data_IF_865187601360
#
_entry.id   IF_865187601360
#
_cell.length_a   1.000
_cell.length_b   1.000
_cell.length_c   1.000
_cell.angle_alpha   90.00
_cell.angle_beta   90.00
_cell.angle_gamma   90.00
#
_symmetry.space_group_name_H-M   'P 1'
#
loop_
_entity.id
_entity.type
_entity.pdbx_description
1 polymer ?
#
# COMPACT_ATOMS: atom_id res chain seq x y z
N UNK A 1 -5.31 37.15 -37.48
CA UNK A 1 -4.47 36.02 -36.88
C UNK A 1 -4.72 35.78 -35.61
N UNK A 2 -5.31 34.89 -34.96
CA UNK A 2 -5.44 34.43 -33.46
C UNK A 2 -4.60 33.15 -33.54
N UNK A 3 -3.21 33.26 -32.70
CA UNK A 3 -2.75 32.30 -32.56
C UNK A 3 -3.18 31.36 -30.88
N UNK A 4 -3.71 30.07 -31.81
CA UNK A 4 -4.40 29.57 -30.33
C UNK A 4 -3.26 29.37 -29.48
N UNK A 5 -3.34 29.50 -28.01
CA UNK A 5 -2.16 28.88 -27.17
C UNK A 5 -2.64 27.74 -26.52
N UNK A 6 -2.00 26.37 -26.73
CA UNK A 6 -1.97 25.69 -26.07
C UNK A 6 -1.75 26.20 -24.94
N UNK A 7 -2.95 25.18 -24.09
CA UNK A 7 -2.56 25.46 -22.54
C UNK A 7 -1.52 24.53 -21.81
N UNK A 8 -0.91 25.60 -20.91
CA UNK A 8 0.48 25.12 -20.02
C UNK A 8 -0.06 23.79 -19.48
N UNK A 9 -1.02 23.40 -18.85
CA UNK A 9 -1.47 22.49 -18.34
C UNK A 9 -1.34 21.49 -18.68
N UNK A 10 -1.79 20.82 -20.18
CA UNK A 10 -1.48 19.63 -20.74
C UNK A 10 0.49 19.46 -20.73
N UNK A 11 0.87 20.36 -20.85
CA UNK A 11 2.48 20.00 -20.92
C UNK A 11 2.63 19.56 -19.49
N UNK A 12 2.21 19.64 -18.55
CA UNK A 12 2.65 19.51 -17.39
C UNK A 12 1.83 17.95 -16.88
N UNK A 13 1.05 17.81 -17.13
CA UNK A 13 -0.04 16.73 -17.32
C UNK A 13 0.94 15.59 -17.87
N UNK A 14 1.15 15.96 -18.89
CA UNK A 14 2.04 15.19 -19.82
C UNK A 14 3.71 14.68 -19.61
N UNK A 15 4.33 16.02 -19.06
CA UNK A 15 5.94 15.44 -17.93
C UNK A 15 5.32 14.65 -16.90
N UNK A 16 4.41 14.95 -15.85
CA UNK A 16 4.59 14.20 -14.94
C UNK A 16 3.66 12.43 -15.27
N UNK A 17 3.26 12.26 -16.42
CA UNK A 17 3.38 11.17 -17.01
C UNK A 17 4.28 10.55 -17.58
N UNK A 18 5.04 11.30 -18.29
CA UNK A 18 6.33 10.46 -18.76
C UNK A 18 7.23 10.61 -17.93
N UNK A 19 7.75 11.36 -16.52
CA UNK A 19 8.09 11.13 -15.25
C UNK A 19 8.04 9.67 -14.85
N UNK A 20 6.41 9.43 -14.23
CA UNK A 20 6.11 8.00 -13.74
C UNK A 20 6.34 7.36 -14.59
N UNK A 21 6.68 7.07 -16.02
CA UNK A 21 6.65 5.98 -16.87
C UNK A 21 8.38 5.43 -16.84
N UNK A 22 9.36 6.93 -16.85
CA UNK A 22 10.94 6.65 -16.59
C UNK A 22 11.15 6.42 -14.80
N UNK A 23 10.17 6.59 -14.09
CA UNK A 23 10.55 5.91 -12.91
C UNK A 23 10.47 4.51 -12.56
N UNK A 24 9.15 3.99 -13.73
CA UNK A 24 8.71 2.98 -13.36
C UNK A 24 9.89 1.65 -13.31
N UNK A 25 10.81 2.05 -14.19
CA UNK A 25 11.74 0.62 -14.03
C UNK A 25 13.33 1.34 -13.52
N UNK A 26 13.22 2.01 -12.48
CA UNK A 26 14.50 2.23 -11.77
C UNK A 26 14.35 0.89 -10.28
N UNK A 27 15.45 0.20 -10.88
CA UNK A 27 15.81 -1.14 -9.70
C UNK A 27 16.19 -0.34 -8.45
N UNK A 28 15.52 -1.08 -7.13
CA UNK A 28 16.04 -0.34 -6.10
C UNK A 28 17.18 -0.73 -5.37
N UNK A 29 17.92 0.08 -5.16
CA UNK A 29 19.72 -0.20 -5.06
C UNK A 29 19.89 -0.12 -3.35
N UNK A 30 21.11 -0.29 -3.25
CA UNK A 30 22.04 -0.61 -1.68
C UNK A 30 21.94 1.00 -1.61
N UNK A 31 22.32 1.90 -2.61
CA UNK A 31 22.49 3.22 -2.43
C UNK A 31 21.24 3.80 -2.08
N UNK A 32 20.15 3.36 -2.51
CA UNK A 32 18.27 3.96 -2.15
C UNK A 32 18.21 3.46 -0.88
N UNK A 33 18.66 2.32 -0.28
CA UNK A 33 18.78 1.90 0.73
C UNK A 33 19.45 2.46 2.08
N UNK A 34 20.26 3.37 1.82
CA UNK A 34 21.29 4.10 2.56
C UNK A 34 20.48 5.82 2.71
N UNK A 35 20.17 6.09 1.72
CA UNK A 35 19.06 7.58 1.19
C UNK A 35 17.82 7.15 2.03
N UNK A 36 17.06 5.99 2.08
CA UNK A 36 15.78 6.54 2.69
C UNK A 36 15.88 7.05 3.86
N UNK A 37 14.79 8.57 3.91
CA UNK A 37 14.77 8.51 4.87
C UNK A 37 13.61 8.12 6.00
N UNK A 38 13.84 7.77 6.70
CA UNK A 38 12.62 6.26 7.29
C UNK A 38 12.35 7.31 9.07
N UNK A 39 11.41 7.28 9.11
CA UNK A 39 10.50 7.75 10.86
C UNK A 39 11.62 7.57 11.45
N UNK A 40 11.97 7.54 13.10
CA UNK A 40 12.73 7.17 13.61
C UNK A 40 12.20 5.36 14.59
N UNK A 41 11.07 5.46 14.52
CA UNK A 41 11.12 3.96 14.98
C UNK A 41 11.05 3.11 13.40
N UNK A 42 11.64 3.26 12.06
CA UNK A 42 11.57 2.21 11.22
C UNK A 42 13.70 2.81 10.90
N UNK A 43 13.79 3.68 11.50
CA UNK A 43 15.10 4.33 11.12
C UNK A 43 16.41 2.62 10.99
N UNK A 44 17.18 2.86 10.01
CA UNK A 44 18.26 1.44 9.95
C UNK A 44 19.61 1.65 11.01
N UNK A 45 19.74 2.96 11.08
CA UNK A 45 21.39 3.76 11.29
C UNK A 45 22.21 3.04 10.73
N UNK A 46 22.13 2.68 9.46
CA UNK A 46 23.22 2.34 8.26
C UNK A 46 23.98 2.93 7.98
N UNK A 47 25.18 2.71 8.24
CA UNK A 47 26.61 3.03 7.45
C UNK A 47 27.37 2.76 6.85
N UNK A 48 27.83 3.00 5.94
CA UNK A 48 28.44 1.94 4.84
C UNK A 48 30.30 1.57 5.22
N UNK A 49 30.93 0.83 5.78
CA UNK A 49 32.29 0.93 5.90
C UNK A 49 33.10 0.30 4.57
N UNK A 50 32.85 -0.86 3.93
CA UNK A 50 33.89 -1.07 2.45
C UNK A 50 32.79 -1.12 1.71
N UNK A 51 33.72 -1.62 0.42
CA UNK A 51 32.82 -2.19 -0.77
C UNK A 51 31.57 -0.66 -1.61
N UNK A 52 32.07 0.30 -1.30
CA UNK A 52 30.79 1.24 -1.52
C UNK A 52 30.94 1.70 -2.98
N UNK A 53 31.89 0.69 -4.09
CA UNK A 53 31.82 0.86 -5.16
C UNK A 53 30.47 -0.07 -5.92
N UNK A 54 29.97 -0.63 -4.96
CA UNK A 54 28.70 -1.60 -5.16
C UNK A 54 27.66 -1.17 -4.59
N UNK A 55 27.78 -0.04 -3.56
CA UNK A 55 26.29 0.70 -3.93
C UNK A 55 25.12 0.98 -5.04
N UNK A 56 25.47 0.98 -5.87
CA UNK A 56 24.47 0.77 -7.31
C UNK A 56 23.90 -0.93 -7.11
N UNK A 57 24.51 -1.51 -6.55
CA UNK A 57 23.81 -3.28 -7.07
C UNK A 57 22.23 -2.82 -6.51
N UNK A 58 21.85 -3.42 -7.40
CA UNK A 58 20.43 -3.90 -7.06
C UNK A 58 19.63 -4.98 -5.80
N UNK A 59 18.31 -4.72 -5.02
CA UNK A 59 18.25 -5.36 -4.48
C UNK A 59 16.98 -6.28 -4.82
N UNK A 60 16.66 -7.23 -4.97
CA UNK A 60 15.09 -8.09 -5.76
C UNK A 60 14.50 -8.66 -4.48
N UNK A 61 15.04 -8.61 -3.70
CA UNK A 61 14.05 -9.92 -2.52
C UNK A 61 13.76 -9.01 -1.40
N UNK A 62 12.88 -8.35 -1.02
CA UNK A 62 12.54 -8.13 0.78
C UNK A 62 13.04 -9.26 1.64
N UNK A 63 13.77 -10.11 1.87
CA UNK A 63 13.76 -11.02 2.57
C UNK A 63 15.39 -10.64 2.91
N UNK A 64 15.79 -11.13 4.30
CA UNK A 64 17.06 -11.33 5.03
C UNK A 64 17.42 -12.57 5.30
N UNK A 65 18.59 -13.21 5.15
CA UNK A 65 19.64 -14.15 5.40
C UNK A 65 20.56 -13.92 5.94
N UNK A 66 20.70 -15.01 7.32
CA UNK A 66 21.72 -15.45 7.82
C UNK A 66 22.69 -16.48 7.49
N UNK A 67 23.94 -16.07 6.92
CA UNK A 67 25.11 -16.52 5.81
C UNK A 67 25.77 -17.90 6.94
N UNK A 68 24.86 -18.36 8.37
CA UNK A 68 25.56 -19.27 9.07
C UNK A 68 26.48 -20.74 8.33
N UNK A 69 25.68 -21.25 7.67
CA UNK A 69 25.81 -22.41 6.50
C UNK A 69 26.85 -22.03 5.28
N UNK A 70 26.38 -20.95 4.88
CA UNK A 70 27.46 -20.19 4.10
C UNK A 70 29.05 -20.14 4.21
N UNK A 71 29.34 -19.94 5.89
CA UNK A 71 29.98 -19.18 5.97
C UNK A 71 31.21 -21.02 6.28
N UNK A 72 30.11 -22.09 6.68
CA UNK A 72 31.30 -22.99 6.86
C UNK A 72 31.06 -24.45 5.40
N UNK A 73 30.53 -23.26 4.39
CA UNK A 73 31.13 -23.73 2.70
C UNK A 73 29.78 -24.88 2.64
N UNK A 74 28.78 -24.86 2.86
CA UNK A 74 27.28 -25.10 2.32
C UNK A 74 26.47 -23.98 2.08
N UNK A 75 26.51 -24.56 0.26
CA UNK A 75 26.03 -23.36 -0.08
C UNK A 75 24.60 -23.52 -1.14
N UNK A 76 24.18 -25.31 -1.15
CA UNK A 76 23.34 -25.74 -2.01
C UNK A 76 22.01 -25.01 -1.88
N UNK A 77 21.69 -24.28 -0.45
CA UNK A 77 20.65 -23.08 -0.35
C UNK A 77 20.80 -21.83 0.12
N UNK A 78 21.82 -21.41 -0.26
CA UNK A 78 22.26 -20.17 -0.12
C UNK A 78 21.53 -18.70 -0.66
N UNK A 79 21.28 -18.47 0.11
CA UNK A 79 19.97 -17.28 -0.29
C UNK A 79 20.54 -15.97 -0.83
N UNK A 80 21.61 -16.44 -1.77
CA UNK A 80 22.84 -15.07 -1.82
C UNK A 80 21.68 -13.81 -2.74
N UNK A 81 20.86 -14.08 -3.00
CA UNK A 81 19.95 -12.49 -3.36
C UNK A 81 19.39 -11.43 -2.70
N UNK A 82 19.71 -11.93 -1.38
CA UNK A 82 18.70 -11.15 0.03
C UNK A 82 20.34 -10.94 0.91
N UNK A 83 19.42 -9.49 1.73
CA UNK A 83 20.50 -9.08 2.44
C UNK A 83 21.34 -9.83 3.34
N UNK A 84 22.33 -10.00 3.76
CA UNK A 84 23.47 -11.17 4.64
C UNK A 84 23.54 -10.41 5.39
N UNK A 85 23.00 -10.75 6.48
CA UNK A 85 22.82 -10.42 7.98
C UNK A 85 23.81 -10.78 8.90
N UNK A 86 24.53 -10.57 9.59
CA UNK A 86 25.42 -11.14 10.39
C UNK A 86 25.45 -10.55 11.45
N UNK A 87 25.30 -11.42 12.36
CA UNK A 87 24.48 -10.98 14.08
C UNK A 87 25.88 -11.91 15.11
N UNK A 88 25.79 -11.45 16.07
CA UNK A 88 27.09 -12.14 17.22
C UNK A 88 27.76 -13.23 16.65
N UNK A 89 26.98 -14.53 16.26
CA UNK A 89 26.81 -16.02 15.77
C UNK A 89 27.84 -15.97 14.57
N UNK A 90 27.41 -15.18 13.86
CA UNK A 90 28.20 -15.22 12.92
C UNK A 90 29.32 -14.30 12.54
N UNK A 91 29.69 -13.48 13.43
CA UNK A 91 30.35 -12.44 13.66
C UNK A 91 32.02 -13.08 14.29
N UNK A 92 31.15 -13.76 15.17
CA UNK A 92 32.39 -14.99 16.03
C UNK A 92 32.79 -15.72 15.29
N UNK A 93 32.00 -16.48 14.37
CA UNK A 93 32.62 -17.60 13.27
C UNK A 93 33.71 -16.87 12.65
N UNK A 94 33.34 -15.89 12.02
CA UNK A 94 33.88 -14.74 10.86
C UNK A 94 35.67 -14.92 12.14
N UNK A 95 35.31 -14.46 13.10
CA UNK A 95 36.90 -13.70 13.98
C UNK A 95 37.44 -15.49 14.33
N UNK A 96 36.78 -16.44 14.34
CA UNK A 96 37.29 -18.05 14.44
C UNK A 96 38.29 -18.38 12.63
N UNK A 97 37.50 -17.85 11.88
CA UNK A 97 37.99 -18.12 10.56
C UNK A 97 39.13 -17.44 10.28
N UNK A 98 39.25 -16.08 10.68
CA UNK A 98 40.69 -15.13 10.70
C UNK A 98 41.81 -15.49 11.19
N UNK A 99 41.31 -15.63 12.24
CA UNK A 99 42.46 -16.72 13.79
C UNK A 99 43.26 -17.87 12.80
N UNK A 100 42.06 -18.91 12.29
CA UNK A 100 42.70 -19.63 11.32
C UNK A 100 43.14 -19.73 10.30
N UNK A 101 43.28 -18.79 9.54
CA UNK A 101 43.69 -17.80 8.20
C UNK A 101 42.77 -19.18 6.54
N UNK A 102 41.80 -19.10 6.97
CA UNK A 102 40.70 -19.39 6.56
C UNK A 102 39.73 -18.89 5.80
N UNK A 103 40.31 -17.98 4.39
CA UNK A 103 39.56 -17.17 3.62
C UNK A 103 39.05 -17.76 2.81
N UNK A 104 39.04 -19.68 2.65
CA UNK A 104 38.52 -20.46 1.16
C UNK A 104 37.07 -19.43 1.20
N UNK A 105 36.58 -20.06 2.49
CA UNK A 105 34.87 -19.89 2.75
C UNK A 105 34.73 -18.59 2.41
N UNK A 106 35.04 -17.41 2.68
CA UNK A 106 35.22 -16.39 2.42
C UNK A 106 34.73 -15.82 1.13
N UNK A 107 35.81 -15.84 0.59
CA UNK A 107 35.85 -15.72 -0.85
C UNK A 107 35.15 -16.40 -1.78
N UNK A 108 34.49 -17.83 -1.71
CA UNK A 108 33.31 -18.63 -2.13
C UNK A 108 32.14 -17.62 -2.14
N UNK A 109 31.85 -17.29 -0.87
CA UNK A 109 30.87 -16.50 -0.39
C UNK A 109 30.45 -14.69 -1.65
N UNK A 110 31.64 -14.72 -1.25
CA UNK A 110 31.96 -13.23 -2.59
C UNK A 110 32.03 -13.40 -4.47
N UNK A 111 31.61 -15.20 -4.60
CA UNK A 111 31.38 -15.71 -5.99
C UNK A 111 29.97 -15.32 -6.29
N UNK A 112 29.09 -15.13 -5.31
CA UNK A 112 27.81 -14.38 -5.52
C UNK A 112 27.60 -13.15 -5.69
N UNK A 113 26.76 -12.72 -6.68
CA UNK A 113 25.64 -11.50 -6.42
C UNK A 113 24.99 -11.22 -6.00
N UNK A 114 25.75 -11.07 -4.06
CA UNK A 114 25.26 -10.29 -3.16
C UNK A 114 25.10 -9.02 -3.25
N UNK A 115 23.74 -8.56 -2.45
CA UNK A 115 23.40 -6.88 -2.86
C UNK A 115 23.91 -6.33 -1.85
N UNK A 116 24.52 -7.01 -0.07
CA UNK A 116 25.14 -5.98 0.55
C UNK A 116 25.63 -7.29 1.95
N UNK A 117 26.43 -7.20 2.42
CA UNK A 117 26.34 -7.68 4.43
C UNK A 117 25.56 -6.56 5.17
N UNK A 118 25.19 -6.80 5.74
CA UNK A 118 24.76 -5.92 7.26
C UNK A 118 25.40 -6.72 8.68
N UNK A 119 26.43 -5.85 9.40
CA UNK A 119 26.93 -6.50 10.94
C UNK A 119 25.84 -5.72 11.62
N UNK A 120 25.51 -6.41 12.36
CA UNK A 120 24.58 -5.63 13.65
C UNK A 120 24.90 -5.65 14.63
N UNK A 121 24.70 -4.73 16.36
CA UNK A 121 25.44 -4.46 17.23
C UNK A 121 26.17 -3.56 17.15
N UNK A 122 26.83 -2.99 15.75
CA UNK A 122 27.79 -2.77 15.55
C UNK A 122 29.75 -3.10 15.63
N UNK A 123 28.94 -4.57 15.62
CA UNK A 123 30.08 -4.90 15.22
C UNK A 123 31.24 -4.82 14.35
N UNK A 124 32.79 -4.68 14.37
CA UNK A 124 33.13 -4.81 13.59
C UNK A 124 34.07 -5.72 13.00
N UNK A 125 33.79 -6.13 11.27
CA UNK A 125 34.23 -7.45 10.85
C UNK A 125 35.65 -7.27 10.70
N UNK A 126 36.46 -8.41 10.79
CA UNK A 126 37.64 -8.32 10.34
C UNK A 126 38.46 -8.09 8.93
N UNK A 127 39.52 -7.34 9.10
CA UNK A 127 39.86 -6.77 7.60
C UNK A 127 40.21 -7.26 6.54
N UNK A 128 40.35 -8.74 7.00
CA UNK A 128 40.97 -9.27 5.57
C UNK A 128 39.49 -9.87 4.88
N UNK A 129 37.96 -10.05 5.59
CA UNK A 129 36.98 -10.10 5.43
C UNK A 129 36.33 -8.45 4.74
N UNK A 130 36.95 -7.44 5.14
CA UNK A 130 36.41 -5.83 4.04
C UNK A 130 37.71 -5.92 3.44
N UNK A 131 38.51 -6.81 2.97
CA UNK A 131 39.39 -6.46 2.27
C UNK A 131 38.77 -7.48 1.11
N UNK A 132 38.51 -8.61 1.23
CA UNK A 132 37.59 -9.51 0.52
C UNK A 132 36.65 -8.70 -0.24
N UNK A 133 35.70 -8.22 0.26
CA UNK A 133 34.37 -7.81 0.11
C UNK A 133 34.38 -6.62 -0.66
N UNK A 134 35.90 -5.52 -0.28
CA UNK A 134 36.31 -4.43 -1.55
C UNK A 134 36.49 -4.72 -2.87
N UNK A 135 37.47 -6.11 -2.87
CA UNK A 135 37.50 -6.80 -4.30
C UNK A 135 36.29 -7.15 -4.78
N UNK A 136 35.80 -7.77 -4.49
CA UNK A 136 33.85 -8.18 -4.81
C UNK A 136 33.30 -7.23 -5.17
N UNK A 137 33.57 -5.82 -4.86
CA UNK A 137 32.63 -4.81 -5.10
C UNK A 137 31.41 -5.05 -4.28
N UNK A 138 31.36 -5.79 -2.74
CA UNK A 138 30.20 -5.97 -2.06
C UNK A 138 30.24 -5.05 -0.98
N UNK A 139 28.92 -4.13 -1.11
CA UNK A 139 29.01 -3.21 0.25
C UNK A 139 28.91 -4.10 1.66
N UNK A 140 29.13 -3.76 2.63
CA UNK A 140 29.54 -3.97 3.89
C UNK A 140 29.04 -2.95 4.57
N UNK A 141 27.94 -3.11 5.17
CA UNK A 141 26.78 -2.00 6.26
C UNK A 141 27.37 -2.44 7.36
N UNK A 142 27.02 -1.15 8.08
CA UNK A 142 27.00 -1.58 9.69
C UNK A 142 25.79 -0.80 10.52
N UNK A 143 24.88 -1.55 11.36
CA UNK A 143 24.35 -0.76 12.12
C UNK A 143 24.32 -0.80 13.94
N UNK A 144 24.19 -0.46 14.60
CA UNK A 144 23.60 -0.05 16.01
C UNK A 144 22.52 -0.76 16.82
N UNK A 145 22.04 -1.40 16.13
CA UNK A 145 20.41 -1.99 16.24
C UNK A 145 21.05 -3.52 16.56
N UNK A 146 20.41 -4.29 17.17
CA UNK A 146 20.55 -5.50 17.23
C UNK A 146 19.72 -6.30 16.00
N UNK A 147 20.24 -7.46 16.20
CA UNK A 147 19.98 -8.16 14.95
C UNK A 147 17.65 -8.59 14.53
N UNK A 148 17.81 -8.96 15.66
CA UNK A 148 15.69 -8.61 15.78
C UNK A 148 15.88 -7.54 14.72
N UNK A 149 15.89 -6.74 15.84
CA UNK A 149 15.24 -5.04 15.70
C UNK A 149 15.82 -4.42 14.41
N UNK A 150 16.82 -5.10 14.13
CA UNK A 150 17.18 -4.85 12.52
C UNK A 150 16.44 -5.50 11.24
N UNK A 151 15.96 -6.63 11.51
CA UNK A 151 15.19 -7.61 10.86
C UNK A 151 13.96 -6.99 10.41
N UNK A 152 13.09 -6.96 11.57
CA UNK A 152 11.95 -6.56 11.63
C UNK A 152 11.87 -5.01 10.99
N UNK A 153 12.22 -3.76 11.38
CA UNK A 153 12.81 -2.94 10.13
C UNK A 153 12.89 -2.65 9.26
N UNK A 154 14.14 -3.48 8.51
CA UNK A 154 14.09 -3.81 7.50
C UNK A 154 13.28 -4.01 6.41
N UNK A 155 12.61 -5.82 6.70
CA UNK A 155 11.76 -6.43 5.94
C UNK A 155 10.55 -5.70 5.99
N UNK A 156 10.19 -4.67 6.73
CA UNK A 156 8.94 -4.01 7.21
C UNK A 156 9.16 -2.65 5.13
N UNK A 157 10.52 -2.77 5.28
CA UNK A 157 10.81 -1.09 4.67
C UNK A 157 11.29 -1.82 3.29
N UNK A 158 11.53 -2.57 3.11
CA UNK A 158 11.96 -3.81 1.87
C UNK A 158 10.54 -4.13 1.36
N UNK A 159 9.65 -4.52 2.46
CA UNK A 159 8.47 -5.28 1.83
C UNK A 159 7.08 -4.36 1.38
N UNK A 160 7.85 -2.83 1.95
CA UNK A 160 6.75 -1.75 1.26
C UNK A 160 7.02 -1.24 0.06
N UNK A 161 8.75 -1.05 0.05
CA UNK A 161 9.37 -0.90 -1.32
C UNK A 161 9.09 -1.56 -2.58
N UNK A 162 9.09 -2.92 -2.03
CA UNK A 162 8.87 -3.73 -3.09
C UNK A 162 7.29 -4.12 -3.33
N UNK A 163 6.18 -3.28 -2.55
CA UNK A 163 4.78 -4.16 -2.98
C UNK A 163 4.37 -4.02 -4.29
N UNK A 164 3.66 -4.81 -4.58
CA UNK A 164 2.84 -4.82 -6.21
C UNK A 164 2.28 -3.09 -6.07
N UNK A 165 2.56 -2.71 -7.25
CA UNK A 165 1.84 -1.08 -7.08
C UNK A 165 0.94 -1.22 -8.31
N UNK A 166 -0.13 -0.34 -8.33
CA UNK A 166 -1.24 -0.03 -9.28
C UNK A 166 -1.79 1.11 -9.08
N UNK A 167 -1.95 2.21 -10.72
CA UNK A 167 -2.41 3.34 -10.60
C UNK A 167 -3.48 3.23 -10.67
N UNK A 168 -4.67 3.78 -10.26
CA UNK A 168 -6.46 4.01 -10.90
C UNK A 168 -6.44 5.31 -10.33
N UNK A 169 -7.40 5.87 -11.31
CA UNK A 169 -8.28 7.08 -11.12
C UNK A 169 -9.74 7.07 -10.49
N UNK A 170 -9.69 7.76 -9.78
CA UNK A 170 -11.04 8.26 -8.76
C UNK A 170 -10.55 8.95 -7.25
N UNK A 171 -11.52 8.88 -6.68
CA UNK A 171 -11.15 9.60 -5.38
C UNK A 171 -10.78 8.82 -4.15
N UNK A 172 -10.10 8.57 -3.02
CA UNK A 172 -10.10 8.39 -2.06
C UNK A 172 -10.22 8.92 -1.01
N UNK A 173 -11.06 8.45 0.33
CA UNK A 173 -11.31 9.06 1.20
C UNK A 173 -11.34 8.19 2.55
N UNK A 174 -11.52 8.87 3.57
CA UNK A 174 -11.64 8.07 4.62
C UNK A 174 -13.28 8.50 5.52
N UNK A 175 -14.16 7.64 5.66
CA UNK A 175 -15.35 8.04 6.31
C UNK A 175 -15.52 6.93 7.62
N UNK A 176 -15.64 7.29 8.32
CA UNK A 176 -16.20 7.03 9.91
C UNK A 176 -14.90 5.74 10.01
N UNK A 177 -13.71 5.91 10.00
CA UNK A 177 -12.28 5.14 9.91
C UNK A 177 -12.63 3.91 8.66
N UNK A 178 -13.31 4.20 7.20
CA UNK A 178 -13.42 3.30 6.74
C UNK A 178 -12.82 3.93 5.98
N UNK A 179 -11.81 3.34 4.61
CA UNK A 179 -10.88 3.79 3.65
C UNK A 179 -12.10 3.46 2.36
N UNK A 180 -12.29 4.45 1.49
CA UNK A 180 -13.52 4.40 0.44
C UNK A 180 -12.76 4.99 -0.78
N UNK A 181 -12.84 4.04 -1.94
CA UNK A 181 -12.51 4.29 -3.01
C UNK A 181 -13.36 4.32 -4.06
N UNK A 182 -13.66 5.78 -4.42
CA UNK A 182 -15.07 6.26 -5.06
C UNK A 182 -14.55 6.16 -6.69
N UNK A 183 -15.33 5.26 -7.71
CA UNK A 183 -14.70 4.89 -8.83
C UNK A 183 -16.08 5.44 -9.39
N UNK A 184 -16.29 5.65 -11.17
CA UNK A 184 -16.82 5.94 -11.94
C UNK A 184 -16.41 6.63 -12.93
N UNK A 185 -17.27 6.94 -14.35
CA UNK A 185 -16.50 7.66 -15.72
C UNK A 185 -16.71 9.33 -15.04
N UNK A 186 -15.59 9.75 -15.90
CA UNK A 186 -15.29 11.54 -15.28
C UNK A 186 -16.53 12.36 -15.62
N UNK A 187 -16.78 12.90 -14.86
CA UNK A 187 -17.49 14.23 -14.51
C UNK A 187 -19.27 12.88 -13.84
N UNK A 188 -19.01 12.12 -13.24
CA UNK A 188 -20.28 11.27 -13.12
C UNK A 188 -20.34 11.92 -11.09
N UNK A 189 -19.43 12.72 -10.57
CA UNK A 189 -19.51 13.55 -9.12
C UNK A 189 -18.62 13.08 -8.15
N UNK A 190 -17.54 12.74 -8.73
CA UNK A 190 -16.61 11.90 -7.44
C UNK A 190 -15.87 12.96 -6.31
N UNK A 191 -15.35 13.56 -7.26
CA UNK A 191 -14.80 14.96 -6.24
C UNK A 191 -15.80 15.97 -5.76
N UNK A 192 -16.77 15.96 -6.33
CA UNK A 192 -18.12 16.70 -5.58
C UNK A 192 -18.46 16.08 -4.26
N UNK A 193 -19.04 14.76 -4.41
CA UNK A 193 -19.33 13.93 -3.42
C UNK A 193 -18.31 13.88 -2.44
N UNK A 194 -16.87 13.94 -2.74
CA UNK A 194 -16.25 13.60 -1.51
C UNK A 194 -15.52 14.99 -1.11
N UNK A 195 -16.25 16.24 -1.47
CA UNK A 195 -16.02 17.66 -1.17
C UNK A 195 -16.64 17.51 0.24
N UNK A 196 -18.22 17.10 -0.48
CA UNK A 196 -18.94 17.29 0.66
C UNK A 196 -19.06 16.15 2.01
N UNK A 197 -18.49 15.09 1.51
CA UNK A 197 -17.90 14.31 2.78
C UNK A 197 -16.18 14.98 3.53
N UNK A 198 -15.76 15.74 2.92
CA UNK A 198 -14.78 16.40 3.89
C UNK A 198 -15.62 17.48 4.67
N UNK A 199 -16.66 18.21 3.83
CA UNK A 199 -17.43 19.73 4.69
C UNK A 199 -18.25 18.88 6.15
N UNK A 200 -18.53 17.45 5.79
CA UNK A 200 -19.10 16.72 6.70
C UNK A 200 -18.01 15.97 7.90
N UNK A 201 -16.71 16.25 7.86
CA UNK A 201 -15.73 15.75 9.05
C UNK A 201 -14.93 14.75 8.51
N UNK A 202 -14.94 14.09 7.24
CA UNK A 202 -14.37 12.91 6.65
C UNK A 202 -13.17 13.36 6.21
N UNK A 203 -12.47 12.68 5.73
CA UNK A 203 -10.85 12.96 5.43
C UNK A 203 -10.34 12.44 4.13
N UNK A 204 -9.95 13.20 3.59
CA UNK A 204 -9.25 13.06 2.01
C UNK A 204 -8.19 12.68 2.46
N UNK A 205 -7.98 11.49 1.20
CA UNK A 205 -6.71 10.71 1.13
C UNK A 205 -5.86 11.03 -0.40
N UNK A 206 -6.31 11.25 -1.09
CA UNK A 206 -6.28 11.65 -2.96
C UNK A 206 -7.47 11.77 -3.69
N UNK A 207 -7.47 12.95 -5.17
CA UNK A 207 -8.28 12.93 -5.65
C UNK A 207 -7.86 12.75 -7.22
N UNK A 208 -8.74 12.22 -8.35
CA UNK A 208 -7.91 11.90 -9.36
C UNK A 208 -6.99 10.97 -9.89
N UNK A 209 -5.65 10.84 -9.47
CA UNK A 209 -4.50 9.86 -9.22
C UNK A 209 -4.53 9.34 -7.82
N UNK A 210 -4.60 7.84 -7.78
CA UNK A 210 -4.62 6.84 -6.79
C UNK A 210 -3.05 5.65 -6.69
N UNK A 211 -2.19 5.98 -6.03
CA UNK A 211 -1.58 4.77 -6.20
C UNK A 211 -1.63 3.67 -4.90
N UNK A 212 -2.05 2.95 -5.49
CA UNK A 212 -2.47 1.54 -4.26
C UNK A 212 -1.47 0.80 -4.43
N UNK A 213 -1.13 -0.19 -3.41
CA UNK A 213 -0.07 -1.10 -3.26
C UNK A 213 -0.75 -1.86 -2.07
N UNK A 214 0.31 -3.41 -2.51
CA UNK A 214 -0.62 -4.07 -1.70
C UNK A 214 0.32 -4.87 -0.91
N UNK A 215 0.35 -4.68 0.63
CA UNK A 215 1.02 -5.09 1.60
C UNK A 215 0.79 -6.11 2.25
N UNK A 216 1.61 -6.78 2.78
CA UNK A 216 1.71 -8.46 3.47
C UNK A 216 0.61 -9.34 2.83
N UNK A 217 0.00 -8.95 0.86
CA UNK A 217 -0.62 -10.11 0.65
C UNK A 217 -2.12 -9.72 0.90
N UNK A 218 -2.24 -8.85 1.39
CA UNK A 218 -4.06 -8.80 2.19
C UNK A 218 -4.23 -7.63 2.27
N UNK A 219 -3.71 -6.35 2.46
CA UNK A 219 -3.43 -5.71 2.61
C UNK A 219 -3.84 -4.29 1.48
N UNK A 220 -4.30 -3.92 1.38
CA UNK A 220 -4.25 -2.67 0.30
C UNK A 220 -4.67 -1.35 0.62
N UNK A 221 -3.49 -0.63 0.94
CA UNK A 221 -3.08 0.47 0.82
C UNK A 221 -3.00 1.23 -0.27
N UNK A 222 -3.96 2.45 -0.57
CA UNK A 222 -3.82 3.54 -1.04
C UNK A 222 -3.62 5.25 -0.63
N UNK A 223 -2.67 5.78 -1.53
CA UNK A 223 -2.23 7.69 -1.53
C UNK A 223 -2.44 7.92 -2.64
N UNK A 224 -1.86 9.16 -2.47
CA UNK A 224 -2.01 9.93 -3.55
C UNK A 224 -0.87 9.98 -4.48
N UNK A 225 -0.29 9.50 -6.06
CA UNK A 225 0.80 9.22 -6.78
C UNK A 225 1.49 10.44 -6.56
N UNK A 226 1.40 11.74 -6.23
CA UNK A 226 2.45 12.49 -5.76
C UNK A 226 2.05 13.44 -4.41
N UNK A 227 2.85 13.40 -4.05
CA UNK A 227 2.53 13.86 -2.65
C UNK A 227 2.44 15.44 -2.08
N UNK A 228 3.34 15.72 -3.58
CA UNK A 228 2.95 17.71 -3.50
C UNK A 228 1.99 17.96 -3.80
N UNK A 229 0.88 17.56 -4.86
CA UNK A 229 -0.65 17.61 -5.06
C UNK A 229 -2.09 16.42 -4.57
N UNK A 230 -1.33 15.62 -3.44
CA UNK A 230 -2.21 15.01 -3.17
C UNK A 230 -3.51 15.38 -2.36
N UNK A 231 -3.46 16.59 -2.14
CA UNK A 231 -4.29 17.40 -1.03
C UNK A 231 -5.29 18.59 -2.17
N UNK A 232 -4.91 18.42 -2.95
CA UNK A 232 -5.33 19.02 -3.86
C UNK A 232 -6.49 18.40 -5.03
N UNK A 233 -7.81 19.44 -5.18
CA UNK A 233 -8.92 18.57 -5.48
C UNK A 233 -9.59 19.88 -7.08
N UNK A 234 -9.85 18.98 -8.01
CA UNK A 234 -10.40 19.54 -9.30
C UNK A 234 -12.01 20.02 -8.94
N UNK A 235 -12.59 20.71 -9.03
CA UNK A 235 -13.69 20.79 -9.07
C UNK A 235 -14.18 22.06 -10.01
N UNK A 236 -15.10 21.68 -11.08
CA UNK A 236 -15.63 21.96 -12.33
C UNK A 236 -16.19 23.38 -11.93
N UNK A 237 -15.91 24.13 -12.60
CA UNK A 237 -16.18 25.66 -12.46
C UNK A 237 -15.74 26.32 -11.41
N UNK A 238 -15.27 25.66 -10.10
CA UNK A 238 -14.34 26.38 -9.12
C UNK A 238 -12.93 26.60 -9.54
N UNK A 239 -12.11 25.62 -10.36
CA UNK A 239 -10.89 25.27 -10.65
C UNK A 239 -10.23 24.03 -9.40
N UNK A 240 -8.73 24.63 -9.05
CA UNK A 240 -8.24 23.62 -8.06
C UNK A 240 -8.24 24.28 -6.75
N UNK A 241 -8.88 23.47 -5.66
CA UNK A 241 -8.60 23.95 -4.31
C UNK A 241 -7.59 22.93 -3.57
N UNK A 242 -7.11 23.81 -2.59
CA UNK A 242 -6.21 22.78 -1.63
C UNK A 242 -6.97 22.62 -0.34
N UNK A 243 -7.31 21.41 -0.07
CA UNK A 243 -8.17 20.80 0.83
C UNK A 243 -8.05 21.15 2.64
N UNK A 244 -6.11 21.47 2.79
CA UNK A 244 -5.55 21.50 4.05
C UNK A 244 -5.81 22.69 4.32
N UNK A 245 -5.97 23.97 3.49
CA UNK A 245 -6.01 25.13 3.63
C UNK A 245 -7.33 25.45 3.79
N UNK A 246 -8.34 25.26 3.53
CA UNK A 246 -9.66 25.24 3.44
C UNK A 246 -10.02 24.49 4.37
N UNK A 247 -9.97 23.49 4.79
CA UNK A 247 -10.80 22.69 5.70
C UNK A 247 -9.71 22.12 7.20
N UNK A 248 -8.40 22.68 7.18
CA UNK A 248 -7.29 22.66 7.81
C UNK A 248 -6.93 21.04 7.82
N UNK A 249 -5.58 20.80 8.44
CA UNK A 249 -5.01 19.37 8.16
C UNK A 249 -5.72 18.48 8.93
N UNK A 250 -6.44 18.60 10.01
CA UNK A 250 -7.52 17.16 10.25
C UNK A 250 -8.63 16.59 9.07
N UNK A 251 -8.69 17.57 7.94
CA UNK A 251 -9.32 16.98 6.18
C UNK A 251 -8.48 16.34 5.80
N UNK A 252 -6.99 16.38 5.64
CA UNK A 252 -6.65 15.34 4.62
C UNK A 252 -5.91 13.47 5.39
N UNK A 253 -4.84 13.21 4.95
CA UNK A 253 -4.39 11.61 5.16
C UNK A 253 -3.30 11.28 4.41
N UNK A 254 -2.76 11.05 4.74
CA UNK A 254 -1.13 10.74 3.62
C UNK A 254 -1.65 9.61 2.42
N UNK A 255 -2.09 8.49 3.67
CA UNK A 255 -2.76 7.27 3.26
C UNK A 255 -3.47 6.47 4.01
N UNK A 256 -4.09 5.43 3.37
CA UNK A 256 -5.28 4.81 3.89
C UNK A 256 -5.50 3.52 3.18
N UNK A 257 -5.95 2.03 4.29
CA UNK A 257 -6.22 1.04 4.09
C UNK A 257 -7.51 0.97 3.09
N UNK A 258 -7.61 0.97 1.67
CA UNK A 258 -8.77 0.83 0.95
C UNK A 258 -9.90 -0.26 0.88
N UNK A 259 -11.08 -0.12 2.13
CA UNK A 259 -11.69 -1.28 2.49
C UNK A 259 -13.49 -1.49 1.62
N UNK A 260 -13.57 -0.48 0.71
CA UNK A 260 -14.70 -0.16 -0.02
C UNK A 260 -14.24 -0.02 -1.30
N UNK A 261 -15.16 -0.57 -2.29
CA UNK A 261 -14.95 0.95 -3.45
C UNK A 261 -15.81 0.75 -3.59
N UNK A 262 -16.74 2.16 -4.08
CA UNK A 262 -18.09 2.74 -4.18
C UNK A 262 -18.10 3.36 -5.58
N UNK A 263 -18.85 2.18 -7.00
CA UNK A 263 -18.43 2.85 -8.19
C UNK A 263 -19.99 3.82 -8.29
N UNK A 264 -19.73 4.98 -8.76
CA UNK A 264 -20.35 6.01 -8.82
C UNK A 264 -20.88 5.74 -10.29
N UNK A 265 -22.42 5.35 -11.09
CA UNK A 265 -22.83 5.20 -12.14
C UNK A 265 -23.63 6.43 -12.43
N UNK A 266 -24.28 6.44 -13.62
CA UNK A 266 -25.64 7.32 -14.36
C UNK A 266 -26.64 6.15 -14.07
N UNK A 267 -27.82 7.06 -13.53
CA UNK A 267 -28.81 5.83 -12.98
C UNK A 267 -29.44 5.31 -14.45
N UNK A 268 -29.55 4.00 -14.25
CA UNK A 268 -30.44 3.07 -15.44
C UNK A 268 -31.58 2.47 -15.18
N UNK A 269 -32.55 3.39 -15.98
CA UNK A 269 -33.83 2.56 -15.60
C UNK A 269 -34.58 0.81 -16.01
N UNK A 270 -33.36 0.26 -16.63
CA UNK A 270 -33.23 -1.03 -17.28
C UNK A 270 -32.87 -1.84 -16.07
N UNK A 271 -31.58 -1.32 -15.60
CA UNK A 271 -31.00 -2.25 -14.68
C UNK A 271 -31.60 -2.35 -12.94
N UNK A 272 -31.22 -3.46 -12.40
CA UNK A 272 -31.88 -4.39 -11.43
C UNK A 272 -30.92 -3.59 -10.28
N UNK A 273 -30.97 -2.53 -9.49
CA UNK A 273 -30.06 -2.61 -8.46
C UNK A 273 -30.28 -3.29 -7.30
N UNK A 274 -29.53 -3.59 -6.50
CA UNK A 274 -29.47 -5.08 -5.38
C UNK A 274 -30.12 -3.92 -4.19
N UNK A 275 -31.26 -4.52 -3.61
CA UNK A 275 -31.84 -3.56 -2.84
C UNK A 275 -32.05 -4.48 -1.56
N UNK A 276 -31.38 -5.81 -1.88
CA UNK A 276 -31.67 -6.59 0.19
C UNK A 276 -29.73 -6.58 0.25
N UNK A 277 -29.13 -5.92 -0.29
CA UNK A 277 -27.34 -5.91 -0.09
C UNK A 277 -27.09 -7.62 -0.18
N UNK A 278 -27.63 -8.51 -0.30
CA UNK A 278 -27.52 -10.03 -0.55
C UNK A 278 -26.25 -10.82 -1.55
N UNK A 279 -25.75 -9.50 -2.12
CA UNK A 279 -25.22 -9.94 -3.52
C UNK A 279 -24.26 -9.19 -3.47
N UNK A 280 -22.64 -9.74 -2.86
CA UNK A 280 -21.46 -9.10 -2.49
C UNK A 280 -20.98 -9.08 -3.86
N UNK A 281 -20.63 -7.90 -4.50
CA UNK A 281 -19.48 -7.92 -5.77
C UNK A 281 -17.68 -7.88 -4.96
N UNK A 282 -17.03 -8.11 -6.04
CA UNK A 282 -15.73 -8.02 -5.65
C UNK A 282 -15.00 -7.29 -6.02
N UNK A 283 -14.05 -6.38 -6.27
CA UNK A 283 -12.94 -5.72 -7.24
C UNK A 283 -12.06 -6.47 -6.96
N UNK A 284 -10.87 -7.15 -7.96
CA UNK A 284 -9.98 -7.45 -7.49
C UNK A 284 -8.69 -6.75 -8.04
N UNK A 285 -7.63 -6.03 -6.97
CA UNK A 285 -6.86 -5.31 -7.01
C UNK A 285 -5.53 -5.71 -6.37
N UNK A 286 -4.59 -5.57 -7.43
CA UNK A 286 -3.68 -6.71 -7.14
C UNK A 286 -3.65 -7.92 -6.14
N UNK A 287 -4.63 -8.79 -6.44
CA UNK A 287 -4.75 -9.96 -5.63
C UNK A 287 -5.71 -10.36 -4.62
N UNK A 288 -6.02 -8.60 -3.89
CA UNK A 288 -6.52 -8.48 -3.13
C UNK A 288 -8.22 -8.03 -3.10
N UNK A 289 -9.16 -8.89 -2.91
CA UNK A 289 -10.72 -8.56 -2.91
C UNK A 289 -11.76 -7.82 -2.40
N UNK A 290 -11.68 -6.52 -3.15
CA UNK A 290 -12.20 -5.22 -2.32
C UNK A 290 -14.06 -5.40 -2.42
N UNK A 291 -14.65 -5.79 -1.43
CA UNK A 291 -16.40 -5.04 -1.97
C UNK A 291 -16.32 -4.41 -2.46
N UNK A 292 -17.52 -4.26 -3.29
CA UNK A 292 -17.89 -3.26 -4.33
C UNK A 292 -19.41 -3.14 -4.06
N UNK A 293 -19.85 -1.60 -4.05
CA UNK A 293 -20.97 -0.88 -3.72
C UNK A 293 -21.24 0.04 -5.01
N UNK A 294 -22.29 -0.68 -6.03
CA UNK A 294 -22.78 0.33 -7.27
C UNK A 294 -24.08 1.27 -6.72
N UNK A 295 -23.18 2.45 -6.75
CA UNK A 295 -24.60 3.42 -6.28
C UNK A 295 -24.89 4.73 -7.76
N UNK A 296 -25.92 4.68 -7.61
CA UNK A 296 -26.47 5.52 -9.04
C UNK A 296 -26.61 6.31 -8.78
N UNK A 297 -26.48 7.58 -9.48
CA UNK A 297 -26.44 8.73 -9.18
C UNK A 297 -27.37 9.59 -9.99
N UNK A 298 -28.40 10.11 -9.69
CA UNK A 298 -29.79 11.02 -10.22
C UNK A 298 -29.84 12.25 -9.09
N UNK A 299 -30.55 13.16 -9.91
CA UNK A 299 -30.82 14.51 -9.20
C UNK A 299 -31.37 14.45 -8.17
N UNK A 300 -31.03 14.77 -7.33
CA UNK A 300 -31.96 15.05 -5.86
C UNK A 300 -31.61 13.76 -4.66
N UNK A 301 -30.74 12.69 -5.12
CA UNK A 301 -29.90 11.87 -4.07
C UNK A 301 -28.85 12.13 -3.50
N UNK A 302 -28.84 12.38 -2.09
CA UNK A 302 -28.03 12.62 -1.27
C UNK A 302 -26.94 11.04 -0.91
N UNK A 303 -25.27 11.82 -2.15
CA UNK A 303 -24.51 10.39 -2.24
C UNK A 303 -23.81 10.49 -0.66
N UNK A 304 -23.78 11.37 -0.24
CA UNK A 304 -22.80 11.00 1.03
C UNK A 304 -23.59 10.71 2.27
N UNK A 305 -24.77 10.95 2.33
CA UNK A 305 -25.43 9.87 3.63
C UNK A 305 -25.36 8.40 2.98
N UNK A 306 -25.71 8.10 1.68
CA UNK A 306 -25.23 6.70 1.37
C UNK A 306 -24.19 6.32 1.38
N UNK A 307 -22.86 6.95 1.46
CA UNK A 307 -21.58 6.94 1.73
C UNK A 307 -21.32 6.37 3.18
N UNK A 308 -21.84 7.46 3.82
CA UNK A 308 -21.79 7.56 5.18
C UNK A 308 -22.00 6.11 6.04
N UNK A 309 -23.61 6.14 5.71
CA UNK A 309 -24.17 4.47 5.67
C UNK A 309 -23.41 3.32 5.16
N UNK A 310 -22.93 3.16 3.69
CA UNK A 310 -22.34 2.04 3.71
C UNK A 310 -21.13 1.88 4.81
N UNK A 311 -20.83 3.25 5.06
CA UNK A 311 -19.13 2.98 5.26
C UNK A 311 -19.26 2.39 7.02
N UNK A 312 -20.59 2.70 7.59
CA UNK A 312 -20.49 2.13 9.09
C UNK A 312 -21.30 0.50 8.99
N UNK A 313 -21.77 0.60 7.67
CA UNK A 313 -22.66 -1.05 7.77
C UNK A 313 -21.55 -2.05 7.37
N UNK A 314 -20.23 -1.73 6.29
CA UNK A 314 -18.90 -2.30 6.21
C UNK A 314 -18.10 -2.54 7.57
N UNK A 315 -18.07 -1.48 8.42
CA UNK A 315 -17.39 -1.45 9.53
C UNK A 315 -18.30 -2.63 10.67
N UNK A 316 -19.60 -2.54 10.27
CA UNK A 316 -20.20 -3.71 11.25
C UNK A 316 -20.15 -5.03 10.29
N UNK A 317 -20.24 -5.06 9.49
CA UNK A 317 -19.36 -6.34 8.68
C UNK A 317 -18.31 -6.70 9.00
N UNK A 318 -17.24 -5.84 9.79
CA UNK A 318 -16.33 -5.97 9.65
C UNK A 318 -15.70 -6.56 11.03
N UNK A 319 -17.03 -6.05 11.73
CA UNK A 319 -16.77 -6.80 13.87
C UNK A 319 -17.79 -8.06 13.37
N UNK A 320 -18.03 -8.79 12.39
CA UNK A 320 -18.70 -9.40 12.37
C UNK A 320 -20.21 -10.03 12.10
N UNK A 321 -21.11 -8.60 12.69
CA UNK A 321 -22.90 -8.34 12.07
C UNK A 321 -22.79 -8.05 10.73
N UNK A 322 -23.78 -8.49 10.09
CA UNK A 322 -24.10 -8.51 8.91
C UNK A 322 -25.50 -8.56 8.76
N UNK A 323 -26.18 -7.37 8.52
CA UNK A 323 -27.95 -6.77 9.00
C UNK A 323 -28.48 -7.57 7.86
N UNK A 324 -28.00 -7.53 6.52
CA UNK A 324 -28.55 -8.20 5.70
C UNK A 324 -28.98 -9.62 5.56
N UNK A 325 -27.75 -10.18 6.30
CA UNK A 325 -27.92 -11.73 6.38
C UNK A 325 -28.91 -12.30 7.85
N UNK A 326 -29.06 -11.05 8.41
CA UNK A 326 -29.78 -11.69 9.80
C UNK A 326 -31.41 -11.15 9.43
N UNK A 327 -31.09 -9.72 8.46
CA UNK A 327 -32.61 -10.10 8.12
C UNK A 327 -33.40 -10.91 7.24
N UNK A 328 -32.42 -11.64 6.53
CA UNK A 328 -32.80 -12.59 5.35
C UNK A 328 -33.21 -13.49 5.96
N UNK A 329 -32.25 -13.99 7.68
CA UNK A 329 -32.83 -15.03 8.41
C UNK A 329 -34.07 -15.06 9.42
N UNK A 330 -34.28 -14.05 9.77
CA UNK A 330 -35.31 -13.13 10.61
C UNK A 330 -36.70 -13.67 9.60
N UNK A 331 -36.72 -13.28 8.57
CA UNK A 331 -37.79 -13.20 7.43
C UNK A 331 -37.98 -14.75 7.29
N UNK A 332 -36.73 -15.65 6.53
CA UNK A 332 -36.78 -17.19 6.58
C UNK A 332 -37.71 -17.69 8.10
N UNK A 333 -37.47 -17.74 8.99
CA UNK A 333 -38.22 -17.83 10.47
C UNK A 333 -39.37 -17.82 10.37
N UNK A 334 -39.70 -16.51 9.97
CA UNK A 334 -41.15 -15.81 9.58
C UNK A 334 -41.67 -16.86 8.85
N UNK A 335 -41.41 -16.80 8.05
CA UNK A 335 -42.37 -17.98 6.98
C UNK A 335 -42.46 -19.13 7.59
N UNK A 336 -41.39 -19.75 7.93
CA UNK A 336 -41.44 -21.28 8.49
C UNK A 336 -42.62 -21.01 9.97
N UNK A 337 -42.33 -20.35 10.62
CA UNK A 337 -43.23 -20.83 11.99
C UNK A 337 -45.13 -20.18 11.59
N UNK A 338 -45.52 -19.92 10.07
CA UNK A 338 -46.70 -19.99 10.11
C UNK A 338 -47.25 -18.36 10.42
N UNK A 339 -46.69 -17.54 11.09
CA UNK A 339 -46.76 -16.20 10.99
C UNK A 339 -47.19 -15.44 9.72
N UNK A 340 -46.59 -15.40 9.07
CA UNK A 340 -46.93 -14.80 7.40
C UNK A 340 -48.24 -15.18 6.89
N UNK A 341 -48.50 -16.58 7.40
CA UNK A 341 -50.03 -17.09 7.18
C UNK A 341 -51.13 -15.94 7.48
N UNK A 342 -51.37 -16.08 9.21
CA UNK A 342 -52.06 -15.51 9.91
C UNK A 342 -51.92 -13.88 9.68
N UNK A 343 -51.00 -13.63 9.42
CA UNK A 343 -51.28 -11.95 9.08
C UNK A 343 -51.53 -11.22 7.68
N UNK A 344 -51.81 -12.30 6.25
CA UNK A 344 -52.31 -12.55 5.37
C UNK A 344 -53.69 -12.44 5.63
N UNK A 345 -54.02 -14.00 5.72
CA UNK A 345 -55.70 -14.60 6.49
C UNK A 345 -56.22 -12.91 7.15
N UNK A 346 -55.70 -12.21 8.19
CA UNK A 346 -56.43 -11.52 9.22
C UNK A 346 -56.88 -9.87 8.28
N UNK A 347 -56.25 -9.55 6.95
CA UNK A 347 -56.54 -8.62 6.01
C UNK A 347 -57.39 -8.58 5.47
N UNK A 348 -58.03 -10.29 5.08
CA UNK A 348 -58.87 -10.51 3.98
C UNK A 348 -60.35 -10.10 4.58
N UNK A 349 -60.50 -10.01 6.09
CA UNK A 349 -61.52 -10.41 6.91
C UNK A 349 -61.80 -9.04 7.27
N UNK A 350 -61.29 -7.47 6.63
CA UNK A 350 -61.97 -6.32 6.94
C UNK A 350 -62.11 -5.80 5.75
N UNK A 351 -63.70 -6.53 4.99
CA UNK A 351 -64.35 -5.65 3.79
C UNK A 351 -65.69 -5.62 4.34
#
# INVERSE_FOLDING_TARGET
>A
GRKAGVPFFNLALSSIYVYSIIMADKKFTVLDLLELDLPGHDALYLTCIAGRRGLPRAMTAPDINRPGLALTGFYESFAYQRVQLFGRGESAYLQKLHAEHNLSSLKAIFEYDIPCCVFSYGIQPPDDFLAIAEEAFCPILQTSLESTEFSSRLIRVLSNTFAPKKTMHGVLVEVYGIGILLVGHSGVGKSETALELIERSHRLVADDIIELRCVNGNILLGQGANRFISHHMEIRGLGIINVSQLYGVGAIRDQKEVQLVVELEDWDPDKVYDRLGTDQKYMDILGVKIPVLEIPVRPGRNLPIIIEAAAMNERLKRMGYNSARDFNQNVLKWIETGEAQTAYNSSDDSY
#
